data_IF_407110817764
#
_entry.id   IF_407110817764
#
_cell.length_a   1.000
_cell.length_b   1.000
_cell.length_c   1.000
_cell.angle_alpha   90.00
_cell.angle_beta   90.00
_cell.angle_gamma   90.00
#
_symmetry.space_group_name_H-M   'P 1'
#
loop_
_entity.id
_entity.type
_entity.pdbx_description
1 polymer ?
#
# COMPACT_ATOMS: atom_id res chain seq x y z
N UNK A 1 -46.70 17.29 -33.93
CA UNK A 1 -46.37 16.86 -33.10
C UNK A 1 -45.84 16.50 -32.66
N UNK A 2 -45.31 16.40 -32.31
CA UNK A 2 -44.72 15.62 -31.81
C UNK A 2 -44.22 15.24 -30.78
N UNK A 3 -43.27 14.91 -30.10
CA UNK A 3 -43.41 14.60 -29.49
C UNK A 3 -42.36 13.94 -29.48
N UNK A 4 -41.95 14.18 -29.10
CA UNK A 4 -41.12 13.25 -28.40
C UNK A 4 -40.39 12.74 -27.45
N UNK A 5 -40.24 12.68 -27.29
CA UNK A 5 -39.93 11.83 -26.10
C UNK A 5 -38.91 11.54 -25.59
N UNK A 6 -38.51 11.67 -25.79
CA UNK A 6 -37.88 10.96 -25.25
C UNK A 6 -37.83 10.86 -24.26
N UNK A 7 -36.81 10.18 -23.75
CA UNK A 7 -36.22 9.65 -23.35
C UNK A 7 -35.26 9.15 -22.53
N UNK A 8 -34.99 9.20 -22.48
CA UNK A 8 -34.24 9.13 -21.65
C UNK A 8 -33.32 8.21 -20.88
N UNK A 9 -33.66 8.22 -21.28
CA UNK A 9 -32.91 7.47 -20.89
C UNK A 9 -32.16 7.27 -19.84
N UNK A 10 -31.96 7.01 -20.02
CA UNK A 10 -30.81 6.57 -19.36
C UNK A 10 -30.42 6.06 -18.70
N UNK A 11 -30.16 6.32 -17.88
CA UNK A 11 -29.54 5.45 -17.63
C UNK A 11 -28.89 5.35 -17.35
N UNK A 12 -28.58 4.92 -17.57
CA UNK A 12 -27.94 4.45 -16.88
C UNK A 12 -27.49 4.16 -16.04
N UNK A 13 -27.26 3.71 -15.49
CA UNK A 13 -26.26 3.81 -15.16
C UNK A 13 -25.71 2.73 -14.85
N UNK A 14 -25.55 2.96 -14.79
CA UNK A 14 -25.21 2.24 -14.54
C UNK A 14 -24.32 1.73 -13.95
N UNK A 15 -23.92 1.36 -13.28
CA UNK A 15 -24.05 1.10 -12.99
C UNK A 15 -23.25 0.46 -12.87
N UNK A 16 -22.80 0.44 -12.69
CA UNK A 16 -21.61 0.06 -12.45
C UNK A 16 -21.30 -0.82 -12.04
N UNK A 17 -21.32 -0.29 -11.16
CA UNK A 17 -21.28 -1.19 -10.59
C UNK A 17 -20.13 -2.09 -10.29
N UNK A 18 -19.43 -2.10 -10.49
CA UNK A 18 -17.87 -2.82 -10.50
C UNK A 18 -17.97 -3.51 -9.01
N UNK A 19 -18.18 -4.35 -8.87
CA UNK A 19 -17.57 -4.87 -7.42
C UNK A 19 -16.77 -4.52 -7.26
N UNK A 20 -16.31 -4.06 -5.94
CA UNK A 20 -14.95 -3.89 -5.94
C UNK A 20 -15.03 -4.65 -4.85
N UNK A 21 -13.40 -5.30 -5.28
CA UNK A 21 -13.21 -6.20 -4.39
C UNK A 21 -12.05 -5.59 -3.79
N UNK A 22 -12.36 -4.91 -2.07
CA UNK A 22 -11.66 -3.71 -1.72
C UNK A 22 -11.03 -4.73 -1.28
N UNK A 23 -9.62 -4.48 -0.66
CA UNK A 23 -9.17 -4.84 0.57
C UNK A 23 -9.87 -4.84 2.05
N UNK A 24 -9.37 -5.48 2.60
CA UNK A 24 -9.99 -5.80 3.78
C UNK A 24 -10.25 -4.52 4.87
N UNK A 25 -11.29 -3.48 4.60
CA UNK A 25 -11.49 -2.17 5.20
C UNK A 25 -11.37 -1.95 6.85
N UNK A 26 -11.15 -2.96 7.09
CA UNK A 26 -10.85 -2.96 8.91
C UNK A 26 -9.17 -3.04 8.85
N UNK A 27 -8.62 -3.02 8.28
CA UNK A 27 -7.11 -3.17 8.06
C UNK A 27 -6.69 -1.54 7.30
N UNK A 28 -5.15 -1.50 8.05
CA UNK A 28 -4.54 -0.32 7.65
C UNK A 28 -2.92 -0.18 7.52
N UNK A 29 -2.41 0.43 6.46
CA UNK A 29 -0.98 0.44 6.58
C UNK A 29 -0.56 1.90 6.16
N UNK A 30 -0.21 2.31 6.59
CA UNK A 30 0.48 4.25 6.58
C UNK A 30 2.20 4.12 6.26
N UNK A 31 2.65 4.68 5.76
CA UNK A 31 3.83 5.11 5.63
C UNK A 31 4.05 6.68 6.33
N UNK A 32 4.54 6.58 7.33
CA UNK A 32 5.00 7.95 8.44
C UNK A 32 6.33 8.47 7.64
N UNK A 33 7.13 7.51 7.40
CA UNK A 33 8.93 8.19 6.61
C UNK A 33 9.27 7.01 5.65
N UNK A 34 9.82 7.07 4.52
CA UNK A 34 10.09 8.39 4.20
C UNK A 34 8.68 8.59 3.32
N UNK A 35 8.53 10.41 3.30
CA UNK A 35 7.26 10.60 2.88
C UNK A 35 7.29 10.15 1.13
N UNK A 36 6.23 10.37 0.35
CA UNK A 36 6.39 10.30 -0.89
C UNK A 36 6.80 11.53 -1.64
N UNK A 37 7.88 11.27 -2.55
CA UNK A 37 8.84 12.26 -3.26
C UNK A 37 9.72 12.60 -2.69
N UNK A 38 10.53 11.85 -1.07
CA UNK A 38 11.35 12.15 -0.51
C UNK A 38 12.66 12.42 -1.35
N UNK A 39 13.69 12.62 -0.71
CA UNK A 39 14.74 12.60 -1.29
C UNK A 39 15.79 11.91 -0.05
N UNK A 40 16.62 10.79 -0.49
CA UNK A 40 17.38 9.76 0.50
C UNK A 40 19.15 10.10 0.00
N UNK A 41 19.61 9.80 1.15
CA UNK A 41 20.99 9.93 1.03
C UNK A 41 21.50 8.36 0.66
N UNK A 42 22.15 8.06 -0.24
CA UNK A 42 22.41 6.73 -0.85
C UNK A 42 23.31 5.68 0.69
N UNK A 43 23.40 4.72 0.40
CA UNK A 43 24.31 4.21 1.25
C UNK A 43 23.82 3.48 2.15
N UNK A 44 23.55 2.90 3.33
CA UNK A 44 23.22 2.74 5.01
C UNK A 44 22.04 3.84 5.49
N UNK A 45 21.72 3.51 6.26
CA UNK A 45 21.25 4.24 7.28
C UNK A 45 19.81 4.66 7.51
N UNK A 46 19.01 4.68 6.38
CA UNK A 46 17.53 5.11 6.06
C UNK A 46 16.90 3.82 6.25
N UNK A 47 15.36 4.75 7.19
CA UNK A 47 15.13 3.91 7.90
C UNK A 47 13.11 3.92 7.55
N UNK A 48 12.21 2.87 7.65
CA UNK A 48 10.99 2.81 6.98
C UNK A 48 10.28 3.36 8.48
N UNK A 49 9.41 3.92 8.75
CA UNK A 49 8.54 3.90 9.49
C UNK A 49 7.22 4.24 9.04
N UNK A 50 6.61 3.23 10.12
CA UNK A 50 5.25 2.99 9.78
C UNK A 50 3.97 2.95 10.64
N UNK A 51 2.71 2.76 10.38
CA UNK A 51 1.59 2.21 11.23
C UNK A 51 0.70 1.21 10.36
N UNK A 52 0.45 0.00 11.40
CA UNK A 52 -0.12 -1.08 10.51
C UNK A 52 -1.42 -1.03 11.60
N UNK A 53 -2.41 -1.48 11.14
CA UNK A 53 -3.40 -1.32 11.88
C UNK A 53 -4.12 -3.11 10.72
N UNK A 54 -3.69 -4.02 11.84
CA UNK A 54 -4.01 -5.64 11.40
C UNK A 54 -5.64 -5.56 11.10
N UNK A 55 -6.10 -6.18 9.65
CA UNK A 55 -7.26 -6.23 9.63
C UNK A 55 -7.66 -7.94 10.27
N UNK A 56 -9.05 -8.25 10.27
CA UNK A 56 -8.94 -10.00 11.38
C UNK A 56 -8.22 -10.72 10.98
N UNK A 57 -7.51 -10.38 9.15
CA UNK A 57 -7.30 -12.17 8.82
C UNK A 57 -5.46 -11.79 9.07
N UNK A 58 -5.19 -10.36 9.27
CA UNK A 58 -3.69 -10.38 9.34
C UNK A 58 -3.22 -10.44 10.27
N UNK A 59 -1.73 -10.66 9.79
CA UNK A 59 -0.90 -11.57 10.95
C UNK A 59 0.44 -10.85 10.68
N UNK A 60 0.78 -10.57 9.34
CA UNK A 60 2.04 -9.74 9.34
C UNK A 60 2.10 -9.04 8.08
N UNK A 61 3.61 -7.99 7.85
CA UNK A 61 3.56 -7.59 7.18
C UNK A 61 4.57 -7.95 6.23
N UNK A 62 4.63 -7.99 4.83
CA UNK A 62 5.74 -8.00 3.63
C UNK A 62 6.15 -6.86 3.06
N UNK A 63 7.56 -6.43 3.71
CA UNK A 63 8.09 -5.21 2.83
C UNK A 63 8.65 -5.56 1.97
N UNK A 64 8.42 -4.33 0.80
CA UNK A 64 9.07 -4.34 -1.06
C UNK A 64 9.81 -3.60 -1.06
N UNK A 65 11.30 -4.04 -1.08
CA UNK A 65 11.98 -2.32 -1.60
C UNK A 65 12.05 -3.40 -2.94
N UNK A 66 11.35 -2.65 -4.30
CA UNK A 66 11.93 -2.42 -5.83
C UNK A 66 11.16 -4.07 -5.73
N UNK A 67 11.80 -4.84 -6.33
CA UNK A 67 11.40 -5.95 -6.86
C UNK A 67 12.19 -7.08 -6.33
N UNK A 68 12.48 -6.53 -4.93
CA UNK A 68 13.54 -7.68 -4.40
C UNK A 68 12.49 -8.22 -3.58
N UNK A 69 12.95 -9.54 -2.63
CA UNK A 69 12.32 -10.64 -1.71
C UNK A 69 12.10 -9.84 -0.53
N UNK A 70 10.66 -9.93 0.09
CA UNK A 70 10.23 -9.24 0.62
C UNK A 70 10.71 -9.29 1.80
N UNK A 71 11.15 -8.10 3.36
CA UNK A 71 10.99 -8.23 4.52
C UNK A 71 9.92 -8.69 5.21
N UNK A 72 10.26 -9.59 5.94
CA UNK A 72 8.92 -10.21 6.79
C UNK A 72 9.25 -9.72 7.96
N UNK A 73 8.01 -8.99 8.25
CA UNK A 73 8.63 -7.97 9.89
C UNK A 73 6.85 -8.17 10.73
N UNK A 74 6.98 -9.08 11.83
CA UNK A 74 5.89 -9.64 12.46
C UNK A 74 5.68 -8.98 14.02
N UNK A 75 7.18 -8.02 13.93
CA UNK A 75 7.00 -6.95 15.16
C UNK A 75 6.12 -5.64 14.94
N UNK A 76 4.91 -5.74 15.18
CA UNK A 76 4.16 -4.55 13.94
C UNK A 76 2.70 -4.49 15.20
N UNK A 77 2.94 -4.92 16.38
CA UNK A 77 1.88 -5.06 17.46
C UNK A 77 2.15 -3.64 18.33
N UNK A 78 3.06 -3.02 18.12
CA UNK A 78 3.17 -1.69 18.96
C UNK A 78 4.03 -0.46 18.13
N UNK A 79 3.06 -0.56 17.01
CA UNK A 79 3.79 0.85 16.24
C UNK A 79 3.21 1.94 16.84
N UNK A 80 3.68 2.66 16.38
CA UNK A 80 4.99 3.55 15.05
C UNK A 80 5.79 2.61 15.10
N UNK A 81 6.17 1.63 13.82
CA UNK A 81 7.25 0.69 13.76
C UNK A 81 8.50 1.46 13.05
N UNK A 82 9.54 0.95 13.30
CA UNK A 82 10.65 1.44 12.40
C UNK A 82 11.32 -0.07 11.94
N UNK A 83 11.90 0.06 11.13
CA UNK A 83 13.17 -0.90 10.29
C UNK A 83 14.18 0.10 9.57
N UNK A 84 15.22 -0.77 9.75
CA UNK A 84 16.39 -0.65 8.66
C UNK A 84 15.95 -0.73 7.18
N UNK A 85 16.06 0.39 6.40
CA UNK A 85 16.22 -0.20 5.31
C UNK A 85 17.57 -0.85 4.38
N UNK A 86 17.42 -1.45 3.35
CA UNK A 86 18.77 -1.76 2.97
C UNK A 86 19.42 -0.37 2.32
N UNK A 87 21.26 -0.54 1.57
CA UNK A 87 21.33 -0.10 1.03
C UNK A 87 20.72 0.67 0.01
N UNK A 88 20.88 1.63 -0.54
CA UNK A 88 19.63 1.84 -1.90
C UNK A 88 20.67 2.81 -2.53
N UNK A 89 20.46 1.97 -3.73
CA UNK A 89 21.35 2.74 -5.12
C UNK A 89 20.83 3.86 -5.38
N UNK A 90 22.08 4.99 -5.63
CA UNK A 90 21.14 6.03 -6.62
C UNK A 90 20.17 5.77 -7.43
N UNK A 91 19.18 6.65 -7.20
CA UNK A 91 18.04 6.23 -8.12
C UNK A 91 16.41 6.28 -7.55
N UNK A 92 15.99 5.87 -8.59
CA UNK A 92 14.21 5.85 -7.93
C UNK A 92 14.15 4.53 -7.50
N UNK A 93 13.50 4.62 -6.00
CA UNK A 93 12.65 3.34 -5.65
C UNK A 93 11.58 3.14 -5.15
N UNK A 94 11.07 2.29 -4.94
CA UNK A 94 9.70 1.82 -4.42
C UNK A 94 9.62 1.40 -3.40
N UNK A 95 9.06 1.40 -2.15
CA UNK A 95 8.70 0.78 -1.12
C UNK A 95 7.07 0.46 -0.90
N UNK A 96 6.94 -0.99 -0.36
CA UNK A 96 5.31 -1.11 -0.54
C UNK A 96 5.45 -2.19 0.43
N UNK A 97 4.56 -2.09 1.15
CA UNK A 97 4.28 -2.81 2.86
C UNK A 97 3.08 -3.29 2.86
N UNK A 98 2.75 -4.50 3.02
CA UNK A 98 1.59 -5.72 2.12
C UNK A 98 0.87 -6.40 3.40
N UNK A 99 0.23 -6.27 4.29
CA UNK A 99 -0.06 -7.11 5.06
C UNK A 99 -0.54 -8.81 4.19
N UNK A 100 -0.12 -9.58 5.42
CA UNK A 100 -0.45 -10.76 4.41
C UNK A 100 -0.80 -12.33 5.90
N UNK A 101 -1.53 -13.02 5.74
CA UNK A 101 -1.80 -13.79 5.92
C UNK A 101 -1.03 -14.56 6.90
N UNK A 102 -1.23 -15.85 7.64
CA UNK A 102 -0.60 -16.21 8.51
C UNK A 102 0.46 -17.54 7.22
N UNK A 103 -0.64 -17.58 6.47
CA UNK A 103 -0.29 -18.13 4.82
C UNK A 103 0.85 -17.57 4.45
N UNK A 104 0.99 -16.56 4.47
CA UNK A 104 1.80 -15.66 3.64
C UNK A 104 0.77 -15.15 2.36
N UNK A 105 -0.50 -15.29 2.41
CA UNK A 105 -1.66 -14.59 1.14
C UNK A 105 -1.26 -13.63 1.44
N UNK A 106 -1.90 -12.35 0.53
CA UNK A 106 -1.46 -11.16 0.59
C UNK A 106 -3.13 -10.74 0.72
N UNK A 107 -3.77 -9.85 1.75
CA UNK A 107 -4.56 -9.59 2.24
C UNK A 107 -5.44 -7.85 1.17
N UNK A 108 -4.33 -7.75 0.26
CA UNK A 108 -4.80 -6.24 -0.11
C UNK A 108 -4.43 -5.12 0.48
N UNK A 109 -4.44 -4.89 1.93
CA UNK A 109 -4.02 -3.97 2.81
C UNK A 109 -2.55 -3.54 2.49
N UNK A 110 -2.69 -2.02 2.16
CA UNK A 110 -0.67 -2.03 1.55
C UNK A 110 -0.72 -0.36 1.82
N UNK A 111 0.44 -0.02 2.21
CA UNK A 111 1.04 1.27 1.74
C UNK A 111 1.78 1.26 1.05
N UNK A 112 2.41 2.74 -0.13
CA UNK A 112 3.57 2.62 -0.90
C UNK A 112 4.05 4.30 -0.56
N UNK A 113 5.32 4.13 -1.00
CA UNK A 113 6.17 5.41 -1.29
C UNK A 113 7.19 5.18 -2.14
N UNK A 114 7.33 6.37 -2.85
CA UNK A 114 8.63 6.18 -3.70
C UNK A 114 9.29 7.14 -3.35
N UNK A 115 10.64 7.07 -3.54
CA UNK A 115 11.40 8.17 -3.22
C UNK A 115 12.81 8.00 -4.12
N UNK A 116 13.35 9.02 -3.97
CA UNK A 116 14.79 9.28 -4.89
C UNK A 116 16.00 9.26 -4.05
N UNK A 117 17.03 8.45 -4.57
CA UNK A 117 18.21 8.21 -3.21
C UNK A 117 18.84 9.29 -4.78
N UNK A 118 20.08 9.93 -3.45
CA UNK A 118 21.00 10.78 -4.54
C UNK A 118 22.23 10.29 -4.96
#
# INVERSE_FOLDING_TARGET
MKQFKVLFIGIALVALASPVFAADSSGSISIIAPANGAMLQSGSGNKLEFNVHLSPNGNHVHIYVDDQSPIIDRDIHNCPCSIDLPDLSSGKHTIAIKEATVSHALTGVEGTTTVTVK
#
